data_IF_546499714731
#
_entry.id   IF_546499714731
#
_cell.length_a   1.000
_cell.length_b   1.000
_cell.length_c   1.000
_cell.angle_alpha   90.00
_cell.angle_beta   90.00
_cell.angle_gamma   90.00
#
_symmetry.space_group_name_H-M   'P 1'
#
loop_
_entity.id
_entity.type
_entity.pdbx_description
1 polymer ?
#
# COMPACT_ATOMS: atom_id res chain seq x y z
N UNK A 1 -7.59 -15.16 -16.37
CA UNK A 1 -7.33 -14.46 -15.17
C UNK A 1 -8.72 -14.22 -13.91
N UNK A 2 -9.76 -13.16 -14.40
CA UNK A 2 -10.82 -13.29 -13.55
C UNK A 2 -11.47 -14.43 -13.57
N UNK A 3 -11.85 -15.26 -14.61
CA UNK A 3 -12.22 -16.53 -14.08
C UNK A 3 -11.35 -17.91 -13.45
N UNK A 4 -10.16 -17.82 -13.57
CA UNK A 4 -9.60 -18.35 -13.09
C UNK A 4 -9.23 -18.25 -11.45
N UNK A 5 -9.18 -16.73 -10.52
CA UNK A 5 -9.38 -16.53 -9.51
C UNK A 5 -10.68 -16.91 -9.28
N UNK A 6 -12.38 -17.04 -9.94
CA UNK A 6 -13.00 -17.06 -9.20
C UNK A 6 -13.75 -16.06 -8.67
N UNK A 7 -13.35 -14.97 -9.06
CA UNK A 7 -14.05 -13.19 -8.24
C UNK A 7 -15.20 -13.30 -8.56
N UNK A 8 -15.91 -13.16 -7.14
CA UNK A 8 -17.84 -12.74 -7.74
C UNK A 8 -17.86 -10.92 -8.04
N UNK A 9 -19.01 -10.68 -8.54
CA UNK A 9 -19.34 -9.60 -9.44
C UNK A 9 -18.75 -8.51 -8.94
N UNK A 10 -18.55 -8.11 -7.53
CA UNK A 10 -17.83 -7.31 -7.35
C UNK A 10 -16.14 -7.21 -6.97
N UNK A 11 -15.60 -7.84 -6.88
CA UNK A 11 -14.90 -8.38 -6.57
C UNK A 11 -14.33 -8.21 -8.34
N UNK A 12 -14.86 -8.78 -9.48
CA UNK A 12 -14.62 -8.76 -10.69
C UNK A 12 -14.52 -7.14 -11.62
N UNK A 13 -15.85 -6.05 -10.60
CA UNK A 13 -15.61 -4.68 -11.06
C UNK A 13 -14.33 -4.26 -10.72
N UNK A 14 -14.10 -4.36 -9.29
CA UNK A 14 -12.57 -3.84 -8.55
C UNK A 14 -11.42 -4.14 -9.81
N UNK A 15 -11.28 -5.33 -9.39
CA UNK A 15 -9.98 -6.07 -10.83
C UNK A 15 -10.03 -5.49 -12.03
N UNK A 16 -11.35 -5.54 -12.40
CA UNK A 16 -11.49 -4.88 -13.95
C UNK A 16 -10.91 -3.10 -13.72
N UNK A 17 -11.64 -2.62 -13.08
CA UNK A 17 -11.12 -0.97 -13.09
C UNK A 17 -9.74 -0.66 -12.55
N UNK A 18 -9.12 -1.05 -12.00
CA UNK A 18 -7.58 -1.02 -11.28
C UNK A 18 -6.69 -2.21 -12.77
N UNK A 19 -6.86 -3.09 -13.19
CA UNK A 19 -6.55 -4.16 -14.45
C UNK A 19 -6.49 -3.07 -15.62
N UNK A 20 -7.90 -2.52 -16.00
CA UNK A 20 -8.11 -1.71 -17.33
C UNK A 20 -7.39 -0.56 -17.12
N UNK A 21 -7.24 -0.14 -15.93
CA UNK A 21 -6.67 1.47 -15.89
C UNK A 21 -5.17 1.82 -16.07
N UNK A 22 -4.64 0.58 -15.07
CA UNK A 22 -3.06 0.38 -15.44
C UNK A 22 -2.45 0.15 -16.41
N UNK A 23 -3.46 -0.89 -17.41
CA UNK A 23 -2.61 -1.38 -18.80
C UNK A 23 -2.99 -0.14 -19.88
N UNK A 24 -4.11 0.59 -19.68
CA UNK A 24 -4.31 1.83 -20.50
C UNK A 24 -2.85 2.70 -20.30
N UNK A 25 -2.80 2.62 -19.18
CA UNK A 25 -1.76 3.89 -18.85
C UNK A 25 -0.47 3.62 -19.23
N UNK A 26 0.44 2.24 -18.59
CA UNK A 26 1.29 1.96 -18.60
C UNK A 26 1.90 0.70 -19.77
N UNK A 27 1.08 -0.07 -19.95
CA UNK A 27 0.93 -0.78 -21.30
C UNK A 27 0.95 -0.23 -22.85
N UNK A 28 -0.18 0.29 -22.64
CA UNK A 28 -0.52 0.66 -24.00
C UNK A 28 -0.69 2.13 -24.12
N UNK A 29 -0.07 2.89 -23.00
CA UNK A 29 0.21 4.39 -23.29
C UNK A 29 -0.59 5.26 -23.70
N UNK A 30 -1.70 5.11 -23.63
CA UNK A 30 -3.15 5.84 -24.11
C UNK A 30 -3.03 7.09 -23.66
N UNK A 31 -2.98 7.89 -24.35
CA UNK A 31 -2.62 8.89 -24.39
C UNK A 31 -3.98 9.71 -23.67
N UNK A 32 -5.31 9.53 -23.68
CA UNK A 32 -6.20 9.75 -22.51
C UNK A 32 -5.87 9.70 -21.35
N UNK A 33 -5.39 8.31 -21.22
CA UNK A 33 -4.94 7.49 -19.28
C UNK A 33 -3.49 8.38 -19.17
N UNK A 34 -2.75 8.87 -19.84
CA UNK A 34 -1.60 9.52 -19.24
C UNK A 34 -2.00 10.80 -18.50
N UNK A 35 -2.91 11.13 -19.16
CA UNK A 35 -3.91 12.88 -19.33
C UNK A 35 -4.67 12.77 -17.82
N UNK A 36 -4.95 11.87 -17.52
CA UNK A 36 -5.98 11.71 -16.70
C UNK A 36 -4.99 11.64 -15.15
N UNK A 37 -5.98 12.08 -14.26
CA UNK A 37 -5.74 11.91 -12.40
C UNK A 37 -5.10 10.17 -12.46
N UNK A 38 -4.13 9.79 -11.25
CA UNK A 38 -3.95 8.67 -11.04
C UNK A 38 -4.99 8.01 -10.50
N UNK A 39 -5.62 6.65 -10.36
CA UNK A 39 -6.80 5.93 -10.13
C UNK A 39 -6.38 6.02 -8.60
N UNK A 40 -7.40 6.49 -7.65
CA UNK A 40 -7.43 6.32 -6.15
C UNK A 40 -8.55 5.84 -5.90
N UNK A 41 -8.73 4.53 -5.33
CA UNK A 41 -9.69 3.42 -4.81
C UNK A 41 -9.41 2.70 -3.69
N UNK A 42 -10.50 3.25 -2.76
CA UNK A 42 -10.92 2.34 -1.48
C UNK A 42 -11.56 1.62 -1.50
N UNK A 43 -11.16 0.14 -1.57
CA UNK A 43 -11.65 -1.07 -1.51
C UNK A 43 -12.09 -1.43 -0.02
N UNK A 44 -13.13 -1.15 0.09
CA UNK A 44 -13.66 -1.46 1.41
C UNK A 44 -14.64 -2.61 1.55
N UNK A 45 -15.04 -3.28 2.90
CA UNK A 45 -15.98 -4.75 3.36
C UNK A 45 -15.16 -5.38 3.97
N UNK A 46 -15.96 -6.05 4.90
CA UNK A 46 -16.19 -6.33 6.14
C UNK A 46 -14.54 -7.77 6.01
N UNK A 47 -13.65 -8.10 7.27
CA UNK A 47 -12.97 -9.04 6.99
C UNK A 47 -13.11 -10.54 6.31
N UNK A 48 -12.41 -11.23 5.95
CA UNK A 48 -12.83 -12.24 4.73
C UNK A 48 -13.56 -12.06 3.62
N UNK A 49 -13.91 -10.85 3.17
CA UNK A 49 -14.61 -10.51 1.39
C UNK A 49 -13.99 -10.50 0.39
N UNK A 50 -12.63 -11.02 0.78
CA UNK A 50 -11.70 -11.50 -0.43
C UNK A 50 -11.14 -9.90 -0.99
N UNK A 51 -10.79 -9.14 -0.37
CA UNK A 51 -10.18 -7.67 -0.91
C UNK A 51 -8.61 -8.44 -1.29
N UNK A 52 -7.90 -9.08 -0.75
CA UNK A 52 -6.52 -9.05 -0.65
C UNK A 52 -6.51 -10.50 -2.40
N UNK A 53 -7.85 -11.20 -2.46
CA UNK A 53 -7.67 -11.63 -3.53
C UNK A 53 -7.99 -10.93 -5.26
N UNK A 54 -8.83 -9.91 -4.92
CA UNK A 54 -9.24 -8.95 -5.75
C UNK A 54 -7.15 -8.56 -6.33
N UNK A 55 -6.45 -8.44 -5.34
CA UNK A 55 -5.03 -7.82 -5.99
C UNK A 55 -4.42 -8.75 -6.45
N UNK A 56 -4.41 -10.50 -5.48
CA UNK A 56 -3.54 -11.38 -6.06
C UNK A 56 -4.10 -11.28 -7.92
N UNK A 57 -5.55 -11.16 -8.20
CA UNK A 57 -5.60 -11.68 -9.24
C UNK A 57 -5.09 -10.18 -9.86
N UNK A 58 -4.99 -8.89 -9.98
CA UNK A 58 -4.04 -7.68 -10.58
C UNK A 58 -2.65 -8.04 -10.60
N UNK A 59 -2.17 -8.77 -9.82
CA UNK A 59 -0.64 -8.96 -9.35
C UNK A 59 -0.49 -9.97 -10.63
N UNK A 60 -1.77 -10.90 -10.66
CA UNK A 60 -1.60 -12.24 -11.98
C UNK A 60 -1.31 -11.51 -13.09
N UNK A 61 -2.02 -10.26 -13.32
CA UNK A 61 -2.57 -9.66 -14.81
C UNK A 61 -1.09 -9.25 -15.23
N UNK A 62 -0.15 -8.42 -14.12
CA UNK A 62 0.95 -7.62 -14.07
C UNK A 62 2.05 -8.20 -14.37
N UNK A 63 1.99 -9.72 -13.72
CA UNK A 63 3.00 -10.68 -13.65
C UNK A 63 3.11 -11.20 -15.54
N UNK A 64 1.72 -11.16 -15.98
CA UNK A 64 2.03 -11.70 -17.03
C UNK A 64 2.44 -10.77 -18.45
N UNK A 65 3.10 -9.50 -18.25
CA UNK A 65 3.78 -8.15 -18.69
C UNK A 65 4.85 -8.14 -18.11
N UNK A 66 5.19 -8.82 -16.82
CA UNK A 66 7.25 -8.76 -16.33
C UNK A 66 6.87 -7.16 -15.03
N UNK A 67 5.59 -7.00 -15.13
CA UNK A 67 5.41 -5.09 -14.30
C UNK A 67 4.66 -5.86 -12.90
N UNK A 68 4.87 -6.88 -12.08
CA UNK A 68 4.32 -7.13 -10.99
C UNK A 68 4.93 -6.65 -9.94
N UNK A 69 7.13 -6.43 -9.91
CA UNK A 69 7.81 -5.70 -9.57
C UNK A 69 7.41 -4.30 -9.27
N UNK A 70 6.30 -3.74 -9.60
CA UNK A 70 6.05 -2.06 -10.13
C UNK A 70 4.84 -1.81 -9.27
N UNK A 71 4.53 -3.07 -8.15
CA UNK A 71 2.89 -2.86 -6.84
C UNK A 71 4.28 -3.38 -5.84
N UNK A 72 3.79 -1.95 -5.08
CA UNK A 72 3.85 -2.21 -3.95
C UNK A 72 2.99 -2.54 -2.82
N UNK A 73 3.06 -3.11 -1.53
CA UNK A 73 2.08 -3.14 -0.24
C UNK A 73 2.40 -3.55 0.41
N UNK A 74 1.99 -1.73 1.35
CA UNK A 74 1.65 -1.74 2.35
C UNK A 74 0.33 -1.81 3.40
N UNK A 75 0.88 -2.20 4.95
CA UNK A 75 -0.10 -1.97 5.72
C UNK A 75 0.54 -1.77 7.15
N UNK A 76 -0.57 -1.49 8.09
CA UNK A 76 0.00 -0.43 9.64
C UNK A 76 0.91 -1.39 10.04
N UNK A 77 0.71 -2.91 10.22
CA UNK A 77 0.94 -3.52 11.07
C UNK A 77 1.93 -4.75 10.70
N UNK A 78 2.78 -5.33 11.25
CA UNK A 78 3.70 -5.99 10.72
C UNK A 78 2.90 -7.41 9.90
N UNK A 79 2.04 -7.89 11.20
CA UNK A 79 1.38 -8.96 10.54
C UNK A 79 0.60 -8.61 9.59
N UNK A 80 -0.23 -7.81 9.29
CA UNK A 80 -1.18 -7.68 8.57
C UNK A 80 -0.07 -7.81 7.20
N UNK A 81 1.11 -7.04 6.90
CA UNK A 81 2.11 -6.43 5.79
C UNK A 81 2.92 -8.02 5.43
N UNK A 82 3.30 -9.17 6.61
CA UNK A 82 3.43 -10.09 6.02
C UNK A 82 2.82 -11.70 5.32
N UNK A 83 1.20 -11.03 5.42
CA UNK A 83 0.11 -11.46 4.69
C UNK A 83 0.14 -11.04 3.15
N UNK A 84 0.12 -9.86 2.80
CA UNK A 84 0.25 -9.86 1.27
C UNK A 84 1.68 -9.85 0.74
N UNK A 85 2.93 -10.13 1.50
CA UNK A 85 4.03 -10.03 0.99
C UNK A 85 4.64 -8.52 0.91
N UNK A 86 4.26 -7.79 2.10
CA UNK A 86 4.36 -6.47 1.67
C UNK A 86 5.25 -5.83 2.82
N UNK A 87 5.17 -4.69 3.26
CA UNK A 87 6.04 -4.18 4.47
C UNK A 87 5.15 -3.35 5.43
N UNK A 88 5.47 -2.83 6.46
CA UNK A 88 5.23 -1.67 7.02
C UNK A 88 4.68 -0.21 6.13
N UNK A 89 3.94 0.33 6.71
CA UNK A 89 3.76 1.93 6.30
C UNK A 89 5.10 2.50 6.42
N UNK A 90 4.92 2.76 7.68
CA UNK A 90 6.62 3.30 8.50
C UNK A 90 8.11 2.72 7.90
N UNK A 91 8.21 1.28 7.40
CA UNK A 91 9.13 1.02 6.56
C UNK A 91 9.37 1.42 5.20
N UNK A 92 8.08 1.33 4.68
CA UNK A 92 7.98 1.71 3.14
C UNK A 92 7.93 2.96 2.98
N UNK A 93 7.87 3.81 3.92
CA UNK A 93 7.75 5.13 3.12
C UNK A 93 9.21 6.07 4.58
N UNK A 94 9.84 5.06 5.18
CA UNK A 94 10.73 5.91 5.82
C UNK A 94 10.06 6.60 7.09
N UNK A 95 8.62 6.68 7.39
CA UNK A 95 8.15 6.89 8.74
C UNK A 95 9.20 6.62 10.03
N UNK A 96 9.54 7.38 10.42
CA UNK A 96 10.50 6.90 11.92
C UNK A 96 9.17 7.22 13.50
N UNK A 97 8.87 5.82 13.60
CA UNK A 97 8.34 6.24 15.41
C UNK A 97 9.34 6.64 16.06
N UNK A 98 9.09 7.89 16.49
CA UNK A 98 10.15 8.26 17.72
C UNK A 98 9.25 7.65 19.05
N UNK A 99 9.90 6.83 19.79
CA UNK A 99 9.89 6.64 21.25
C UNK A 99 10.29 7.77 22.40
N UNK A 100 9.72 8.66 22.47
CA UNK A 100 10.27 9.48 23.63
C UNK A 100 11.20 8.72 24.53
N UNK A 101 11.23 7.48 24.94
CA UNK A 101 11.93 7.09 26.37
C UNK A 101 12.75 6.13 26.11
N UNK A 102 13.81 6.64 26.35
CA UNK A 102 15.01 6.69 26.74
C UNK A 102 15.05 5.61 27.77
N UNK A 103 14.94 4.97 28.54
CA UNK A 103 14.46 4.29 29.78
C UNK A 103 14.31 2.33 29.27
N UNK A 104 15.41 1.36 29.67
CA UNK A 104 14.88 0.32 30.51
C UNK A 104 14.14 0.43 32.31
N UNK A 105 12.99 0.17 32.16
CA UNK A 105 12.20 -0.31 33.28
C UNK A 105 11.00 -0.38 32.97
N UNK A 106 10.16 -1.41 34.11
CA UNK A 106 8.84 -1.90 34.13
C UNK A 106 8.05 -0.94 33.47
N UNK A 107 7.17 -1.40 32.51
CA UNK A 107 6.05 -0.41 32.13
C UNK A 107 4.58 -1.30 32.53
N UNK A 108 3.55 -0.72 32.79
CA UNK A 108 2.19 -0.91 33.13
C UNK A 108 1.53 -0.57 31.47
N UNK A 109 0.73 -1.10 31.29
CA UNK A 109 0.46 -1.04 30.33
C UNK A 109 -1.14 -0.27 30.36
N UNK A 110 -1.31 1.13 29.55
CA UNK A 110 -2.36 2.00 29.62
C UNK A 110 -2.24 3.90 29.76
N UNK A 111 -0.82 4.27 30.43
CA UNK A 111 -0.33 5.30 30.88
C UNK A 111 -0.36 6.26 29.98
N UNK A 112 -0.22 6.29 28.39
CA UNK A 112 0.42 7.50 27.57
C UNK A 112 -0.37 7.17 26.33
N UNK A 113 -1.21 9.09 26.13
CA UNK A 113 -1.73 9.13 25.23
C UNK A 113 -0.14 9.89 24.05
N UNK A 114 0.03 9.09 23.14
CA UNK A 114 1.63 8.84 22.58
C UNK A 114 1.85 9.85 21.17
N UNK A 115 2.18 10.95 21.21
CA UNK A 115 2.39 11.91 20.75
C UNK A 115 3.57 11.69 19.32
N UNK A 116 3.35 11.10 18.17
CA UNK A 116 4.58 10.42 17.58
C UNK A 116 5.48 11.79 16.51
N UNK A 117 6.33 12.25 17.31
CA UNK A 117 6.91 13.01 16.49
C UNK A 117 7.97 12.51 15.33
N UNK A 118 7.41 12.75 14.22
CA UNK A 118 8.26 11.40 12.77
C UNK A 118 9.24 12.78 12.63
N UNK A 119 10.82 12.22 12.20
CA UNK A 119 11.63 12.35 11.86
C UNK A 119 12.46 11.38 10.79
N UNK A 120 12.54 12.18 9.19
CA UNK A 120 12.72 11.74 8.21
C UNK A 120 14.66 11.30 8.25
N UNK A 121 14.86 10.11 8.01
CA UNK A 121 16.36 10.70 7.81
C UNK A 121 17.05 10.79 6.19
N UNK A 122 17.87 11.17 5.80
CA UNK A 122 18.34 11.43 4.70
C UNK A 122 19.20 10.27 4.34
N UNK A 123 19.81 9.38 4.77
CA UNK A 123 20.51 8.47 4.40
C UNK A 123 19.68 7.28 3.55
N UNK A 124 18.19 6.84 4.31
CA UNK A 124 17.36 6.18 4.27
C UNK A 124 16.84 6.70 2.88
N UNK A 125 16.89 7.84 2.67
CA UNK A 125 15.69 8.49 1.39
C UNK A 125 16.40 7.75 0.10
N UNK A 126 18.09 7.67 0.02
CA UNK A 126 18.48 7.20 -1.35
C UNK A 126 18.10 5.71 -1.00
N UNK A 127 17.98 5.01 -0.25
CA UNK A 127 17.62 3.62 -0.66
C UNK A 127 15.78 3.43 -1.32
N UNK A 128 15.28 4.06 -0.14
CA UNK A 128 13.68 4.48 -0.75
C UNK A 128 13.47 4.79 -2.30
N UNK A 129 14.39 5.54 -2.24
CA UNK A 129 13.97 6.83 -3.94
C UNK A 129 14.31 5.28 -4.58
N UNK A 130 15.18 4.87 -4.57
CA UNK A 130 15.80 3.37 -5.55
C UNK A 130 14.70 2.33 -5.64
N UNK A 131 14.18 1.80 -4.32
CA UNK A 131 12.92 1.16 -4.16
C UNK A 131 12.04 1.12 -4.92
N UNK A 132 11.34 2.84 -4.55
CA UNK A 132 10.40 3.33 -4.85
C UNK A 132 10.16 3.85 -6.70
N UNK A 133 11.20 3.96 -7.05
CA UNK A 133 11.77 4.28 -8.75
C UNK A 133 10.60 4.07 -9.58
N UNK A 134 10.32 2.77 -9.42
CA UNK A 134 9.87 2.14 -10.46
C UNK A 134 8.26 1.37 -10.22
N UNK A 135 7.60 1.62 -8.81
CA UNK A 135 6.71 1.95 -8.43
C UNK A 135 4.95 2.35 -9.08
N UNK A 136 4.50 2.04 -9.51
CA UNK A 136 3.47 2.71 -10.58
C UNK A 136 2.18 2.34 -9.32
N UNK A 137 1.74 1.33 -8.96
CA UNK A 137 0.45 0.98 -8.18
C UNK A 137 0.78 1.05 -6.48
N UNK A 138 0.43 1.33 -5.59
CA UNK A 138 0.58 1.44 -4.14
C UNK A 138 -0.46 0.80 -3.68
N UNK A 139 -0.53 -0.43 -2.82
CA UNK A 139 -1.82 -0.87 -2.37
C UNK A 139 -1.70 -0.43 -0.87
N UNK A 140 -2.74 -0.44 0.26
CA UNK A 140 -2.77 -0.27 1.38
C UNK A 140 -3.92 -1.01 2.21
N UNK A 141 -2.89 -2.00 2.85
CA UNK A 141 -4.09 -2.78 3.27
C UNK A 141 -4.05 -2.47 5.03
N UNK A 142 -5.75 -2.62 5.50
CA UNK A 142 -5.96 -2.60 6.94
C UNK A 142 -6.01 -1.38 7.29
N UNK A 143 -6.69 0.01 6.06
CA UNK A 143 -7.05 1.01 5.80
C UNK A 143 -7.42 1.80 7.36
N UNK A 144 -8.41 0.91 7.89
CA UNK A 144 -9.13 1.43 8.74
C UNK A 144 -8.25 1.71 10.34
N UNK A 145 -7.08 1.22 10.59
CA UNK A 145 -6.22 1.20 10.90
C UNK A 145 -5.39 2.37 11.06
N UNK A 146 -5.52 2.80 10.38
CA UNK A 146 -4.58 4.38 10.17
C UNK A 146 -5.83 5.53 10.62
N UNK A 147 -4.77 6.39 10.83
CA UNK A 147 -4.85 7.79 11.91
C UNK A 147 -4.94 8.67 10.84
N UNK A 148 -5.36 9.81 11.20
CA UNK A 148 -5.65 11.48 10.09
C UNK A 148 -3.96 11.80 10.05
N UNK A 149 -2.81 11.29 11.17
CA UNK A 149 -1.54 12.35 11.39
C UNK A 149 -0.93 11.06 10.43
N UNK A 150 -1.29 9.62 10.05
CA UNK A 150 -0.37 9.24 9.56
C UNK A 150 -1.00 9.34 7.95
N UNK A 151 -2.17 9.08 7.86
CA UNK A 151 -2.82 9.69 6.41
C UNK A 151 -2.08 11.05 5.78
N UNK A 152 -1.76 12.16 6.38
CA UNK A 152 -1.30 12.87 5.90
C UNK A 152 0.42 12.65 5.30
N UNK A 153 1.00 12.28 6.12
CA UNK A 153 2.74 11.46 6.58
C UNK A 153 2.32 10.50 5.10
N UNK A 154 1.20 9.49 4.60
CA UNK A 154 1.75 8.97 3.79
C UNK A 154 1.45 9.92 2.61
N UNK A 155 0.72 11.11 2.72
CA UNK A 155 0.53 11.75 1.35
C UNK A 155 1.86 12.57 0.92
N UNK A 156 2.17 13.00 2.22
CA UNK A 156 3.18 13.91 2.28
C UNK A 156 4.57 13.31 1.94
N UNK A 157 4.74 11.27 1.76
CA UNK A 157 5.58 10.98 1.04
C UNK A 157 6.04 10.43 -0.07
N UNK A 158 4.33 9.95 -0.56
CA UNK A 158 4.56 9.96 -1.98
C UNK A 158 4.60 11.26 -3.34
#
# INVERSE_FOLDING_TARGET
VSSDFSLNEKQQQAFYIIASRYLDRYVFKSQREITHDPLRMLLTGPGGTGKTHVINAVKCVMKMYGMDHRIRFLAPTGKAASLIDGMTIHKGLGIKIKSKHKGKGNRIPGESTEDLSVLINVNSRNELRTEWKDVDLLFIDEISLLDLELCAQIDAAL
#
